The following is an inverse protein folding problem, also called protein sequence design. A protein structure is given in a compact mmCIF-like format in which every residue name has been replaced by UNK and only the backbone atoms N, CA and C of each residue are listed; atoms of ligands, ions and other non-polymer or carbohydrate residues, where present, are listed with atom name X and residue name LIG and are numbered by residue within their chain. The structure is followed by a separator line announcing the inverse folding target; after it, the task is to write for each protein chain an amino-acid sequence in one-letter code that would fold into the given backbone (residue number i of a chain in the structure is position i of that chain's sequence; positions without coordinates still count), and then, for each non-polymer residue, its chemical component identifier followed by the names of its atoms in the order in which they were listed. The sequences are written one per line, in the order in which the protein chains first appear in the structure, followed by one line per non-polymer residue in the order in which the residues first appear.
data_IF_946202120814
#
_entry.id   IF_946202120814
#
_cell.length_a   1.000
_cell.length_b   1.000
_cell.length_c   1.000
_cell.angle_alpha   90.00
_cell.angle_beta   90.00
_cell.angle_gamma   90.00
#
_symmetry.space_group_name_H-M   'P 1'
#
loop_
_entity.id
_entity.type
_entity.pdbx_description
1 polymer ?
#
# COMPACT_ATOMS: atom_id res chain seq x y z
N UNK A 1 24.46 14.19 -26.61
CA UNK A 1 24.91 13.44 -25.77
C UNK A 1 24.27 14.70 -24.63
N UNK A 2 23.38 14.24 -23.81
CA UNK A 2 22.41 15.15 -23.15
C UNK A 2 23.55 16.18 -21.71
N UNK A 3 23.01 17.40 -21.62
CA UNK A 3 23.49 18.40 -20.94
C UNK A 3 23.41 17.65 -19.52
N UNK A 4 24.93 17.28 -18.59
CA UNK A 4 24.69 17.31 -17.21
C UNK A 4 24.06 17.97 -16.86
N UNK A 5 22.67 17.70 -15.59
CA UNK A 5 22.51 18.35 -14.35
C UNK A 5 23.01 18.89 -13.68
N UNK A 6 22.49 20.52 -13.54
CA UNK A 6 23.10 21.06 -12.57
C UNK A 6 23.34 21.20 -10.97
N UNK A 7 22.20 20.52 -11.07
CA UNK A 7 22.24 20.18 -9.25
C UNK A 7 22.23 18.47 -9.00
N UNK A 8 23.03 18.18 -8.39
CA UNK A 8 23.24 17.02 -7.12
C UNK A 8 22.11 16.12 -7.22
N UNK A 9 21.89 15.15 -7.75
CA UNK A 9 20.73 14.40 -8.06
C UNK A 9 21.26 12.99 -6.70
N UNK A 10 19.95 12.84 -5.84
CA UNK A 10 19.75 11.32 -5.34
C UNK A 10 18.58 11.33 -5.21
N UNK A 11 17.78 10.16 -4.50
CA UNK A 11 16.69 9.28 -4.71
C UNK A 11 16.45 8.56 -2.73
N UNK A 12 15.25 8.89 -2.59
CA UNK A 12 14.67 7.93 -1.77
C UNK A 12 13.54 7.29 -2.58
N UNK A 13 14.06 5.96 -3.15
CA UNK A 13 12.82 5.67 -3.95
C UNK A 13 12.20 4.76 -3.67
N UNK A 14 12.01 4.37 -2.00
CA UNK A 14 11.19 3.45 -1.89
C UNK A 14 11.41 3.70 0.02
N UNK A 15 10.42 3.13 0.84
CA UNK A 15 10.10 3.22 2.15
C UNK A 15 8.84 2.61 2.88
N UNK A 16 8.77 1.06 2.66
CA UNK A 16 7.90 0.12 3.02
C UNK A 16 7.73 -0.27 4.26
N UNK A 17 8.89 0.42 4.74
CA UNK A 17 9.00 -0.21 6.26
C UNK A 17 8.87 0.53 7.30
N UNK A 18 9.60 1.74 6.69
CA UNK A 18 9.33 3.33 7.55
C UNK A 18 8.57 3.43 8.92
N UNK A 19 9.28 3.01 10.55
CA UNK A 19 8.63 3.08 11.67
C UNK A 19 7.74 3.91 12.04
N UNK A 20 7.65 5.55 11.41
CA UNK A 20 6.53 6.25 11.27
C UNK A 20 5.56 6.32 10.43
N UNK A 21 5.89 5.70 9.21
CA UNK A 21 4.91 5.19 8.41
C UNK A 21 3.87 4.15 8.71
N UNK A 22 4.79 2.98 9.92
CA UNK A 22 3.34 2.15 9.74
C UNK A 22 2.99 2.46 11.37
N UNK A 23 3.53 3.42 12.00
CA UNK A 23 2.56 4.07 12.86
C UNK A 23 1.66 4.86 12.48
N UNK A 24 1.52 5.43 11.94
CA UNK A 24 0.48 6.00 10.98
C UNK A 24 -0.51 5.24 10.45
N UNK A 25 -0.66 4.31 9.79
CA UNK A 25 -1.45 3.43 9.58
C UNK A 25 -1.97 2.52 10.52
N UNK A 26 -1.08 1.94 11.71
CA UNK A 26 -1.34 1.16 13.18
C UNK A 26 -2.85 2.49 13.99
N UNK A 27 -2.40 4.20 13.41
CA UNK A 27 -3.01 4.52 14.42
C UNK A 27 -4.65 4.87 13.66
N UNK A 28 -4.58 5.17 12.66
CA UNK A 28 -5.34 5.04 11.16
C UNK A 28 -6.73 3.85 11.61
N UNK A 29 -5.96 2.38 11.87
CA UNK A 29 -6.64 1.49 11.90
C UNK A 29 -7.44 1.06 13.39
N UNK A 30 -6.38 1.33 14.18
CA UNK A 30 -7.33 1.68 15.80
C UNK A 30 -8.01 2.68 16.07
N UNK A 31 -8.23 3.80 15.39
CA UNK A 31 -9.50 4.58 15.26
C UNK A 31 -10.37 4.12 14.60
N UNK A 32 -10.41 3.68 13.52
CA UNK A 32 -11.31 3.14 12.91
C UNK A 32 -11.82 1.74 13.15
N UNK A 33 -11.51 1.29 13.67
CA UNK A 33 -11.47 -0.39 14.83
C UNK A 33 -12.66 0.42 16.03
N UNK A 34 -12.72 1.77 16.33
CA UNK A 34 -13.23 2.65 17.36
C UNK A 34 -14.65 2.74 16.92
N UNK A 35 -14.86 2.95 15.76
CA UNK A 35 -16.14 3.13 15.38
C UNK A 35 -17.23 2.25 15.00
N UNK A 36 -16.41 0.78 15.49
CA UNK A 36 -17.27 -0.60 15.13
C UNK A 36 -18.31 -0.59 16.56
N UNK A 37 -19.00 -1.23 16.80
CA UNK A 37 -19.92 -1.65 17.90
C UNK A 37 -18.42 -2.95 18.98
N UNK A 38 -19.01 -2.39 20.01
CA UNK A 38 -17.43 -2.56 20.76
C UNK A 38 -17.75 -4.43 21.22
N UNK A 39 -18.60 -5.07 20.95
CA UNK A 39 -18.71 -6.87 20.56
C UNK A 39 -18.60 -6.92 19.70
N UNK A 40 -18.48 -6.40 18.61
CA UNK A 40 -18.24 -6.68 17.09
C UNK A 40 -16.80 -6.90 17.12
N UNK A 41 -15.97 -5.70 17.93
CA UNK A 41 -14.51 -5.10 17.69
C UNK A 41 -13.71 -6.34 17.17
N UNK A 42 -13.77 -7.58 17.55
CA UNK A 42 -12.56 -8.51 17.90
C UNK A 42 -13.16 -9.66 16.61
N UNK A 43 -14.21 -9.15 16.04
CA UNK A 43 -14.78 -10.42 14.67
C UNK A 43 -14.42 -9.44 13.37
N UNK A 44 -13.73 -8.15 13.65
CA UNK A 44 -13.54 -7.52 12.55
C UNK A 44 -12.52 -7.75 11.63
N UNK A 45 -12.40 -7.99 10.25
CA UNK A 45 -11.58 -8.62 9.26
C UNK A 45 -10.56 -7.33 8.87
N UNK A 46 -9.47 -7.27 8.90
CA UNK A 46 -8.98 -6.52 8.02
C UNK A 46 -8.73 -6.29 7.18
N UNK A 47 -8.56 -5.85 6.19
CA UNK A 47 -8.68 -6.25 4.99
C UNK A 47 -7.85 -5.02 4.17
N UNK A 48 -6.33 -5.27 3.91
CA UNK A 48 -5.21 -4.21 3.35
C UNK A 48 -5.62 -4.16 2.06
N UNK A 49 -5.87 -3.41 1.02
CA UNK A 49 -6.49 -3.18 0.22
C UNK A 49 -5.29 -2.02 -0.52
N UNK A 50 -4.72 -2.74 -2.00
CA UNK A 50 -3.58 -2.34 -2.75
C UNK A 50 -3.92 -2.25 -4.25
N UNK A 51 -3.12 -1.28 -4.93
CA UNK A 51 -4.00 -1.62 -6.51
C UNK A 51 -3.10 -2.85 -7.17
N UNK A 52 -3.71 -3.61 -8.12
CA UNK A 52 -3.77 -4.50 -8.31
C UNK A 52 -2.13 -4.26 -9.59
N UNK A 53 -1.72 -5.28 -10.21
CA UNK A 53 -0.51 -5.42 -11.13
C UNK A 53 -1.35 -6.52 -11.81
N UNK A 54 -0.92 -6.32 -13.15
CA UNK A 54 -1.09 -7.36 -14.61
C UNK A 54 -0.12 -8.49 -14.09
N UNK A 55 -0.26 -9.91 -14.32
CA UNK A 55 0.47 -10.67 -13.61
C UNK A 55 1.57 -10.55 -14.43
N UNK A 56 1.76 -10.45 -15.96
CA UNK A 56 2.60 -10.11 -16.54
C UNK A 56 4.23 -9.25 -16.09
N UNK A 57 3.23 -8.02 -15.38
CA UNK A 57 3.96 -6.79 -14.11
C UNK A 57 4.74 -8.18 -13.52
N UNK A 58 3.70 -8.87 -12.46
CA UNK A 58 4.20 -9.58 -11.19
C UNK A 58 5.22 -10.37 -11.76
N UNK A 59 5.10 -11.57 -12.86
CA UNK A 59 6.05 -12.18 -13.42
C UNK A 59 7.40 -12.31 -13.92
N UNK A 60 7.38 -10.89 -14.69
CA UNK A 60 8.59 -9.88 -15.04
C UNK A 60 9.78 -9.84 -13.30
N UNK A 61 9.11 -9.92 -12.55
CA UNK A 61 9.65 -9.71 -11.48
C UNK A 61 9.84 -8.19 -10.62
N UNK A 62 8.70 -7.53 -10.62
CA UNK A 62 8.39 -6.28 -9.86
C UNK A 62 8.28 -6.62 -8.58
N UNK A 63 8.86 -6.02 -7.47
CA UNK A 63 9.23 -5.82 -6.43
C UNK A 63 7.72 -5.25 -5.56
N UNK A 64 6.98 -4.80 -6.49
CA UNK A 64 6.01 -4.04 -5.14
C UNK A 64 4.81 -5.38 -4.30
N UNK A 65 4.60 -6.32 -4.92
CA UNK A 65 3.89 -7.07 -4.33
C UNK A 65 4.61 -7.86 -2.78
N UNK A 66 6.02 -7.78 -2.95
CA UNK A 66 6.97 -8.12 -1.74
C UNK A 66 6.72 -7.08 -1.09
N UNK A 67 7.05 -6.07 -0.94
CA UNK A 67 6.74 -4.38 -0.60
C UNK A 67 5.87 -4.32 -0.22
N UNK A 68 4.81 -4.29 -0.73
CA UNK A 68 2.86 -4.21 0.24
C UNK A 68 3.02 -4.95 1.13
N UNK A 69 3.02 -6.56 1.07
CA UNK A 69 3.45 -7.42 2.06
C UNK A 69 4.18 -7.41 3.29
N UNK A 70 5.33 -6.74 3.21
CA UNK A 70 6.32 -6.06 4.02
C UNK A 70 5.48 -5.20 4.93
N UNK A 71 4.84 -3.90 4.20
CA UNK A 71 4.13 -2.78 4.72
C UNK A 71 3.15 -3.52 5.94
N UNK A 72 1.89 -4.47 4.78
CA UNK A 72 1.22 -4.77 5.58
C UNK A 72 1.58 -6.03 7.25
N UNK A 73 2.45 -6.63 6.82
CA UNK A 73 3.17 -7.49 7.80
C UNK A 73 4.03 -6.58 9.03
N UNK A 74 4.36 -5.42 8.85
CA UNK A 74 4.91 -4.32 10.25
C UNK A 74 3.80 -4.15 10.82
N UNK A 75 2.87 -3.15 10.04
CA UNK A 75 1.52 -2.87 10.34
C UNK A 75 1.23 -3.86 11.64
N UNK A 76 0.61 -5.24 11.22
CA UNK A 76 0.12 -5.72 12.04
C UNK A 76 0.73 -6.53 12.92
N UNK A 77 2.79 -6.62 13.44
CA UNK A 77 3.36 -6.39 14.54
C UNK A 77 2.95 -5.61 15.32
N UNK A 78 2.82 -4.39 14.64
CA UNK A 78 2.48 -2.97 15.15
C UNK A 78 1.31 -3.09 16.39
N UNK A 79 -0.11 -3.74 15.20
CA UNK A 79 -1.39 -4.05 15.87
C UNK A 79 -1.56 -5.47 17.27
N UNK A 80 -0.12 -5.77 17.39
CA UNK A 80 -0.25 -7.01 18.00
C UNK A 80 -1.06 -8.12 17.48
N UNK A 81 -1.35 -8.36 16.03
CA UNK A 81 -2.42 -8.90 15.64
C UNK A 81 -3.67 -9.07 16.40
N UNK A 82 -3.93 -7.89 16.45
CA UNK A 82 -5.38 -8.11 17.58
C UNK A 82 -6.43 -8.47 16.62
N UNK A 83 -6.54 -8.52 15.32
CA UNK A 83 -7.71 -9.27 13.81
C UNK A 83 -6.94 -9.83 13.23
N UNK A 84 -8.12 -10.03 13.17
CA UNK A 84 -7.55 -11.21 11.65
C UNK A 84 -7.52 -10.28 10.43
N UNK A 85 -6.57 -10.67 9.60
CA UNK A 85 -6.41 -10.10 7.94
C UNK A 85 -5.67 -10.89 6.71
N UNK A 86 -6.35 -10.04 5.67
CA UNK A 86 -5.57 -10.33 4.28
C UNK A 86 -5.33 -9.07 3.68
N UNK A 87 -3.80 -9.20 3.08
CA UNK A 87 -3.82 -7.94 1.85
C UNK A 87 -4.77 -8.91 0.34
N UNK A 88 -5.29 -8.41 -0.40
CA UNK A 88 -6.07 -8.04 -1.58
C UNK A 88 -5.79 -6.86 -1.87
N UNK A 89 -6.21 -7.01 -3.47
CA UNK A 89 -5.96 -6.70 -4.61
C UNK A 89 -7.16 -5.76 -5.24
N UNK A 90 -6.93 -4.35 -5.96
CA UNK A 90 -8.44 -3.43 -5.87
C UNK A 90 -7.98 -3.51 -7.39
N UNK A 91 -8.70 -2.55 -8.26
CA UNK A 91 -8.50 -2.01 -9.30
C UNK A 91 -8.27 -2.95 -10.61
N UNK A 92 -8.68 -3.72 -10.77
CA UNK A 92 -8.61 -4.59 -12.35
C UNK A 92 -9.62 -4.09 -13.11
N UNK A 93 -8.59 -3.82 -14.34
CA UNK A 93 -9.09 -3.02 -15.35
C UNK A 93 -8.91 -4.01 -16.94
N UNK A 94 -9.49 -4.59 -17.07
CA UNK A 94 -9.61 -5.32 -18.52
C UNK A 94 -9.83 -6.63 -18.41
N UNK A 95 -9.67 -7.98 -19.67
CA UNK A 95 -9.79 -9.42 -19.07
C UNK A 95 -8.47 -9.81 -19.13
N UNK A 96 -7.35 -9.34 -19.03
CA UNK A 96 -6.00 -10.14 -18.66
C UNK A 96 -6.12 -10.72 -17.17
N UNK A 97 -5.19 -11.67 -16.93
CA UNK A 97 -4.67 -12.00 -15.49
C UNK A 97 -4.15 -10.56 -14.64
N UNK A 98 -4.63 -10.73 -13.75
CA UNK A 98 -4.38 -9.83 -12.47
C UNK A 98 -3.90 -10.30 -11.32
N UNK A 99 -2.56 -9.75 -10.42
CA UNK A 99 -2.81 -10.28 -9.07
C UNK A 99 -3.90 -10.25 -8.20
N UNK A 100 -4.37 -11.11 -7.65
CA UNK A 100 -5.69 -11.89 -6.89
C UNK A 100 -5.04 -12.14 -5.11
N UNK A 101 -6.07 -11.67 -4.45
CA UNK A 101 -7.34 -12.06 -4.91
C UNK A 101 -7.99 -10.59 -4.87
N UNK A 102 -9.29 -10.61 -5.96
CA UNK A 102 -9.85 -9.20 -5.95
C UNK A 102 -10.72 -8.97 -4.65
N UNK A 103 -10.20 -7.68 -4.16
CA UNK A 103 -11.21 -7.17 -3.24
C UNK A 103 -12.53 -7.30 -3.04
N UNK A 104 -13.72 -6.72 -3.88
CA UNK A 104 -14.29 -7.11 -4.26
C UNK A 104 -15.44 -8.79 -4.19
N UNK A 105 -14.16 -9.94 -4.73
CA UNK A 105 -14.42 -10.74 -4.72
C UNK A 105 -14.37 -11.44 -3.53
N UNK A 106 -13.02 -10.79 -2.36
CA UNK A 106 -12.88 -11.26 -1.41
C UNK A 106 -14.06 -11.19 -0.15
N UNK A 107 -14.56 -9.85 -0.60
CA UNK A 107 -15.70 -8.86 0.47
C UNK A 107 -17.28 -9.69 0.25
N UNK A 108 -17.45 -9.97 -0.82
CA UNK A 108 -18.36 -10.94 -1.66
C UNK A 108 -18.55 -12.60 -0.73
N UNK A 109 -16.91 -13.20 -0.88
CA UNK A 109 -16.86 -14.19 -0.35
C UNK A 109 -16.58 -14.76 1.39
N UNK A 110 -16.23 -13.40 1.60
CA UNK A 110 -15.63 -13.28 3.17
C UNK A 110 -17.21 -13.13 3.88
N UNK A 111 -18.21 -12.38 3.15
CA UNK A 111 -19.72 -12.34 3.98
C UNK A 111 -20.70 -13.40 3.41
N UNK A 112 -20.24 -14.52 2.55
CA UNK A 112 -20.95 -15.56 2.47
C UNK A 112 -20.72 -16.76 3.30
N UNK A 113 -19.25 -16.61 4.10
CA UNK A 113 -18.60 -17.13 5.33
C UNK A 113 -19.30 -16.71 6.30
N UNK A 114 -19.71 -15.92 6.46
CA UNK A 114 -20.47 -15.29 8.14
C UNK A 114 -19.53 -13.91 8.37
N UNK A 115 -18.53 -13.71 7.81
CA UNK A 115 -17.54 -12.29 8.12
C UNK A 115 -17.81 -11.08 7.48
N UNK A 116 -19.19 -10.61 8.49
CA UNK A 116 -19.91 -9.23 7.95
C UNK A 116 -19.54 -7.99 8.68
N UNK A 117 -18.23 -7.82 9.50
CA UNK A 117 -17.20 -6.61 9.66
C UNK A 117 -15.83 -6.43 9.11
N UNK A 118 -16.10 -5.95 8.39
CA UNK A 118 -14.95 -5.56 7.48
C UNK A 118 -14.47 -3.88 7.67
N UNK A 119 -12.91 -4.22 8.01
CA UNK A 119 -12.15 -2.61 8.09
C UNK A 119 -10.99 -3.45 6.36
N UNK A 120 -11.75 -1.93 6.07
CA UNK A 120 -10.89 -1.68 4.51
C UNK A 120 -9.51 -0.71 4.72
N UNK A 121 -8.53 -1.18 4.48
CA UNK A 121 -6.95 -0.34 4.68
C UNK A 121 -6.53 0.01 3.67
N UNK A 122 -6.64 1.85 3.04
CA UNK A 122 -5.90 1.93 1.54
C UNK A 122 -4.29 1.34 2.00
N UNK A 123 -3.64 0.56 1.82
CA UNK A 123 -2.12 0.07 2.17
C UNK A 123 -0.78 1.00 1.37
N UNK A 124 -1.49 1.47 0.57
CA UNK A 124 -0.57 1.22 -1.05
C UNK A 124 -0.88 2.59 -1.64
N UNK A 125 -1.53 3.57 -0.90
CA UNK A 125 -1.29 4.71 -1.20
C UNK A 125 -1.61 5.57 0.07
N UNK A 126 -1.25 7.33 0.01
CA UNK A 126 -1.23 7.42 1.30
C UNK A 126 -2.15 8.92 0.98
N UNK A 127 -2.81 9.40 0.01
CA UNK A 127 -3.92 10.57 0.34
C UNK A 127 -4.99 9.67 -0.50
N UNK A 128 -5.87 10.22 -0.49
CA UNK A 128 -7.49 10.40 -0.97
C UNK A 128 -7.10 10.03 -2.22
N UNK A 129 -8.02 9.38 -3.19
CA UNK A 129 -8.05 9.05 -4.56
C UNK A 129 -9.04 8.70 -5.25
N UNK A 130 -9.37 8.46 -6.36
CA UNK A 130 -10.53 8.20 -6.92
C UNK A 130 -11.00 6.36 -6.29
N UNK A 131 -9.98 6.00 -6.01
CA UNK A 131 -10.33 4.69 -6.27
C UNK A 131 -10.07 4.36 -4.22
N UNK A 132 -10.52 4.98 -3.55
CA UNK A 132 -10.78 5.24 -2.19
C UNK A 132 -12.05 5.94 -2.03
N UNK A 133 -12.21 6.75 -2.37
CA UNK A 133 -13.66 7.91 -2.15
C UNK A 133 -14.38 6.93 -3.43
N UNK A 134 -14.56 6.53 -4.61
CA UNK A 134 -15.77 5.92 -5.13
C UNK A 134 -15.42 4.39 -5.35
N UNK A 135 -14.80 3.64 -5.74
CA UNK A 135 -14.27 1.93 -5.18
C UNK A 135 -14.73 1.33 -3.66
N UNK A 136 -13.82 2.07 -2.57
CA UNK A 136 -14.10 1.72 -1.81
C UNK A 136 -15.33 2.11 -1.20
N UNK A 137 -15.24 3.68 -0.90
CA UNK A 137 -16.48 4.37 -0.14
C UNK A 137 -17.63 4.09 -0.72
N UNK A 138 -18.13 3.64 -2.32
CA UNK A 138 -19.38 3.69 -2.99
C UNK A 138 -19.54 2.15 -3.49
N UNK A 139 -18.89 1.66 -4.56
CA UNK A 139 -19.01 0.70 -5.11
C UNK A 139 -19.11 -0.88 -4.22
N UNK A 140 -17.82 -0.42 -3.01
CA UNK A 140 -18.14 -1.86 -1.96
C UNK A 140 -18.66 -1.54 -0.67
N UNK A 141 -18.60 -0.19 -0.70
CA UNK A 141 -19.64 -0.13 1.16
C UNK A 141 -20.87 0.19 0.90
N UNK A 142 -21.14 0.39 -0.29
CA UNK A 142 -22.71 0.89 -0.56
C UNK A 142 -23.35 0.07 -1.06
N UNK A 143 -22.92 -0.57 -2.43
CA UNK A 143 -23.69 -1.52 -3.29
C UNK A 143 -23.30 -2.76 -2.98
N UNK A 144 -22.10 -3.54 -2.98
CA UNK A 144 -21.81 -4.43 -2.26
C UNK A 144 -22.03 -5.12 -1.29
N UNK A 145 -21.67 -4.05 -0.20
CA UNK A 145 -22.59 -4.23 1.10
C UNK A 145 -23.90 -4.77 1.37
N UNK A 146 -25.34 -3.99 1.15
CA UNK A 146 -26.28 -4.00 0.74
C UNK A 146 -26.71 -5.58 0.75
N UNK A 147 -25.60 -5.44 -0.92
CA UNK A 147 -25.54 -7.11 -1.34
C UNK A 147 -25.59 -8.59 -0.89
N UNK A 148 -24.67 -7.91 -0.05
CA UNK A 148 -24.08 -9.61 0.73
C UNK A 148 -24.36 -9.46 1.91
N UNK A 149 -25.22 -8.75 2.67
CA UNK A 149 -25.69 -8.61 4.40
C UNK A 149 -24.24 -8.45 4.88
N UNK A 150 -23.90 -7.43 4.32
CA UNK A 150 -22.29 -6.65 5.52
C UNK A 150 -23.11 -6.24 6.57
N UNK A 151 -22.75 -6.06 7.79
CA UNK A 151 -23.17 -5.38 9.29
C UNK A 151 -22.82 -4.46 9.08
N UNK A 152 -21.23 -4.06 8.85
CA UNK A 152 -20.53 -2.99 9.45
C UNK A 152 -19.37 -2.95 8.06
N UNK A 153 -19.35 -2.00 7.56
CA UNK A 153 -18.12 -2.33 6.40
C UNK A 153 -17.26 -0.87 6.52
N UNK A 154 -16.57 -0.61 6.77
CA UNK A 154 -15.36 0.75 7.13
C UNK A 154 -14.24 0.66 6.11
N UNK A 155 -13.55 1.91 6.28
CA UNK A 155 -12.44 2.31 5.42
C UNK A 155 -11.95 2.70 6.22
N UNK A 156 -10.72 2.93 6.67
CA UNK A 156 -9.67 3.59 7.51
C UNK A 156 -9.01 4.35 6.70
N UNK A 157 -9.10 6.04 7.28
CA UNK A 157 -8.84 7.43 6.76
C UNK A 157 -7.33 6.96 6.38
N UNK A 158 -7.19 7.69 4.68
CA UNK A 158 -6.28 7.99 4.24
C UNK A 158 -5.02 8.81 5.51
N UNK A 159 -3.75 8.50 4.73
CA UNK A 159 -2.75 9.34 5.79
C UNK A 159 -3.28 11.28 5.59
N UNK A 160 -3.40 11.35 4.88
CA UNK A 160 -3.55 12.92 4.45
C UNK A 160 -2.76 14.35 5.27
N UNK A 161 -3.28 14.82 5.67
CA UNK A 161 -2.60 15.69 6.76
C UNK A 161 -2.34 15.56 7.92
N UNK A 162 -1.83 13.60 8.29
CA UNK A 162 -1.57 13.58 9.42
C UNK A 162 0.02 13.94 9.69
N UNK A 163 -0.27 15.29 10.78
CA UNK A 163 1.44 15.28 10.90
C UNK A 163 2.27 14.48 10.95
N UNK A 164 1.89 12.88 12.00
CA UNK A 164 2.97 12.29 11.79
C UNK A 164 3.44 12.10 10.62
N UNK A 165 2.67 12.21 9.96
CA UNK A 165 3.25 11.63 8.45
C UNK A 165 4.03 12.15 7.79
N UNK A 166 4.16 13.98 8.35
CA UNK A 166 4.58 14.86 7.41
C UNK A 166 6.21 14.85 8.48
N UNK A 167 5.86 14.46 9.82
CA UNK A 167 7.22 13.90 10.55
C UNK A 167 7.90 12.75 9.76
N UNK A 168 7.29 11.80 9.25
CA UNK A 168 7.72 10.70 8.58
C UNK A 168 8.16 11.23 7.15
N UNK A 169 7.95 12.18 6.71
CA UNK A 169 8.69 12.49 5.47
C UNK A 169 9.73 12.61 5.46
N UNK A 170 9.53 13.93 6.60
CA UNK A 170 10.90 14.77 6.97
C UNK A 170 12.34 13.47 8.03
N UNK A 171 11.54 12.65 8.52
CA UNK A 171 12.61 11.48 8.64
C UNK A 171 13.81 11.14 8.39
N UNK A 172 12.18 10.69 7.29
CA UNK A 172 12.95 9.86 5.63
C UNK A 172 14.36 10.83 4.92
N UNK A 173 13.80 12.36 4.83
CA UNK A 173 14.84 12.93 4.12
C UNK A 173 15.88 13.39 5.24
N UNK A 174 15.60 13.26 6.39
CA UNK A 174 16.69 14.08 7.30
C UNK A 174 17.73 12.65 7.30
N UNK A 175 17.56 11.77 7.15
CA UNK A 175 17.98 10.06 7.28
C UNK A 175 18.53 10.19 6.20
N UNK A 176 18.05 9.82 4.89
CA UNK A 176 18.89 10.39 3.74
C UNK A 176 20.03 10.81 3.41
N UNK A 177 19.70 12.55 4.14
CA UNK A 177 21.08 13.24 4.02
C UNK A 177 22.20 12.90 4.50
N UNK A 178 22.34 11.98 6.03
CA UNK A 178 23.12 11.73 6.69
C UNK A 178 24.11 10.36 6.04
N UNK A 179 23.09 9.84 5.53
CA UNK A 179 23.54 8.66 4.79
C UNK A 179 24.53 8.78 3.66
N UNK A 180 24.05 10.08 3.08
CA UNK A 180 24.93 10.21 1.71
C UNK A 180 24.72 8.93 0.81
N UNK A 181 23.73 8.11 1.11
CA UNK A 181 22.87 7.21 -0.53
C UNK A 181 22.68 8.17 -1.45
N UNK A 182 22.72 7.63 -2.51
CA UNK A 182 22.50 8.35 -3.68
C UNK A 182 21.27 7.65 -4.46
N UNK A 183 21.08 6.16 -3.86
CA UNK A 183 19.56 5.42 -3.72
C UNK A 183 19.49 4.39 -2.85
N UNK A 184 18.94 3.44 -2.82
CA UNK A 184 18.54 2.08 -2.44
C UNK A 184 19.47 1.07 -3.10
N UNK A 185 20.22 0.19 -2.04
CA UNK A 185 20.48 -0.87 -3.13
C UNK A 185 19.94 -1.34 -3.96
N UNK A 186 17.92 -1.55 -3.73
CA UNK A 186 17.46 -2.20 -4.22
C UNK A 186 17.29 -1.77 -6.23
N UNK A 187 17.63 -0.37 -6.00
CA UNK A 187 17.42 0.31 -7.38
C UNK A 187 18.45 -0.34 -8.11
N UNK A 188 19.55 -0.78 -7.48
CA UNK A 188 20.75 -1.16 -8.29
C UNK A 188 20.45 -2.46 -9.35
N UNK A 189 19.79 -3.11 -9.07
CA UNK A 189 18.85 -4.20 -9.10
C UNK A 189 17.31 -4.43 -10.16
N UNK A 190 17.74 -4.02 -11.49
CA UNK A 190 16.80 -4.12 -12.27
C UNK A 190 15.51 -5.51 -12.37
N UNK A 191 14.52 -5.83 -12.38
CA UNK A 191 13.55 -6.69 -12.64
C UNK A 191 14.17 -7.90 -12.95
N UNK A 192 14.43 -9.02 -12.93
CA UNK A 192 15.23 -10.17 -13.26
C UNK A 192 14.26 -10.42 -14.93
N UNK A 193 13.37 -10.20 -15.54
CA UNK A 193 13.03 -10.03 -17.12
C UNK A 193 12.50 -8.61 -17.38
N UNK A 194 13.35 -7.70 -17.18
CA UNK A 194 13.05 -6.35 -17.60
C UNK A 194 13.32 -6.21 -18.91
N UNK A 195 12.64 -5.49 -19.98
CA UNK A 195 12.16 -5.44 -21.44
C UNK A 195 12.94 -3.71 -21.62
N UNK A 196 12.19 -2.97 -20.59
CA UNK A 196 12.37 -1.61 -20.99
C UNK A 196 14.02 -1.01 -20.66
N UNK A 197 14.70 -0.54 -21.59
CA UNK A 197 16.12 -0.37 -21.67
C UNK A 197 16.23 0.68 -20.52
N UNK A 198 15.26 1.85 -20.63
CA UNK A 198 15.48 3.04 -19.84
C UNK A 198 15.38 3.20 -18.26
N UNK A 199 15.25 1.30 -17.62
CA UNK A 199 15.33 1.21 -16.44
C UNK A 199 17.04 0.89 -16.06
N UNK A 200 17.54 0.65 -16.97
CA UNK A 200 19.08 0.38 -16.73
C UNK A 200 19.61 2.10 -16.73
N UNK A 201 19.43 2.57 -17.66
CA UNK A 201 19.49 4.22 -17.95
C UNK A 201 19.54 5.07 -16.41
N UNK A 202 17.85 4.81 -16.11
CA UNK A 202 17.54 5.71 -14.80
C UNK A 202 18.40 4.53 -13.58
N UNK A 203 18.91 3.72 -13.48
CA UNK A 203 19.61 3.11 -12.21
C UNK A 203 21.16 4.13 -12.64
N UNK A 204 21.83 3.84 -13.57
CA UNK A 204 23.34 4.31 -13.54
C UNK A 204 23.14 6.13 -13.62
N UNK A 205 21.68 6.71 -13.99
CA UNK A 205 21.70 8.14 -14.12
C UNK A 205 21.76 8.74 -12.39
N UNK A 206 21.14 8.03 -11.22
CA UNK A 206 21.29 7.84 -9.86
C UNK A 206 22.86 7.43 -9.54
N UNK A 207 23.05 6.12 -9.55
CA UNK A 207 24.15 5.61 -8.79
C UNK A 207 25.26 6.33 -9.72
N UNK A 208 25.40 7.06 -10.53
CA UNK A 208 27.01 7.77 -10.65
C UNK A 208 26.75 9.35 -10.46
N UNK A 209 25.32 9.72 -9.72
CA UNK A 209 26.28 10.85 -9.08
C UNK A 209 26.82 11.04 -8.65
N UNK A 210 27.89 12.48 -8.51
CA UNK A 210 28.97 12.82 -7.88
C UNK A 210 28.15 13.65 -6.42
N UNK A 211 28.90 12.87 -5.51
CA UNK A 211 28.09 13.95 -4.38
C UNK A 211 28.86 15.31 -3.75
#
# INVERSE_FOLDING_TARGET
MGKKPMMKWSTIDRWPTHPLLIQCFADHILKELDHFPLEKRSEVVILFSAHSLPMSVVNRGDPYPQEVGATVQRVMEKLSYSNPYRLVWQSKVGPMPWLGPQTDETIKGLCKRGWKNILLVPIAFTSDHIETLYELDIEYSQVLANECGVENIRRAESLNGNPLFSKALADLVHSHIQSNELCSKQLTLSCPLCVNPVCRETKSFFTSQQL
#
